data_IF_963696834010
#
_entry.id   IF_963696834010
#
_cell.length_a   1.000
_cell.length_b   1.000
_cell.length_c   1.000
_cell.angle_alpha   90.00
_cell.angle_beta   90.00
_cell.angle_gamma   90.00
#
_symmetry.space_group_name_H-M   'P 1'
#
loop_
_entity.id
_entity.type
_entity.pdbx_description
1 polymer ?
#
# COMPACT_ATOMS: atom_id res chain seq x y z
N UNK A 1 -19.82 18.69 11.54
CA UNK A 1 -20.35 19.90 10.99
C UNK A 1 -19.25 20.45 9.84
N UNK A 2 -20.18 20.44 8.38
CA UNK A 2 -19.10 20.80 6.98
C UNK A 2 -18.11 22.33 7.47
N UNK A 3 -18.37 23.06 8.22
CA UNK A 3 -17.69 24.88 8.23
C UNK A 3 -16.50 24.09 9.39
N UNK A 4 -16.15 23.16 9.82
CA UNK A 4 -15.31 23.44 10.97
C UNK A 4 -13.83 24.06 10.16
N UNK A 5 -13.10 25.30 10.35
CA UNK A 5 -11.94 25.27 9.87
C UNK A 5 -10.37 24.18 10.52
N UNK A 6 -10.49 24.23 9.29
CA UNK A 6 -8.75 23.57 9.68
C UNK A 6 -7.21 23.95 9.05
N UNK A 7 -6.26 24.02 9.86
CA UNK A 7 -5.66 24.79 9.33
C UNK A 7 -4.96 23.81 8.31
N UNK A 8 -3.41 24.47 7.58
CA UNK A 8 -3.26 24.12 6.56
C UNK A 8 -2.16 22.49 6.92
N UNK A 9 -1.40 23.03 7.98
CA UNK A 9 -0.60 22.39 8.63
C UNK A 9 -1.26 20.80 9.14
N UNK A 10 -2.43 21.33 9.48
CA UNK A 10 -3.32 19.87 9.99
C UNK A 10 -3.68 19.34 9.13
N UNK A 11 -4.51 19.97 8.02
CA UNK A 11 -4.75 19.23 6.88
C UNK A 11 -3.76 18.30 5.97
N UNK A 12 -2.73 18.66 6.16
CA UNK A 12 -1.13 18.61 5.34
C UNK A 12 -0.80 17.11 5.99
N UNK A 13 -0.97 16.76 7.14
CA UNK A 13 -0.65 16.13 8.31
C UNK A 13 -2.31 14.87 8.28
N UNK A 14 -2.79 14.81 7.62
CA UNK A 14 -4.14 14.03 6.94
C UNK A 14 -4.10 13.93 6.09
N UNK A 15 -3.75 14.89 5.06
CA UNK A 15 -3.36 14.44 3.46
C UNK A 15 -2.12 13.04 3.15
N UNK A 16 -0.74 13.15 4.18
CA UNK A 16 -0.20 12.63 3.82
C UNK A 16 -0.29 10.87 4.07
N UNK A 17 -1.29 11.20 4.83
CA UNK A 17 -1.87 9.42 5.13
C UNK A 17 -2.34 8.82 3.70
N UNK A 18 -2.56 9.54 2.43
CA UNK A 18 -3.44 9.41 1.55
C UNK A 18 -2.34 9.42 0.12
N UNK A 19 -1.05 9.62 0.55
CA UNK A 19 0.42 9.81 -0.40
C UNK A 19 -0.67 11.22 -1.11
N UNK A 20 -0.68 12.33 -0.70
CA UNK A 20 -1.20 13.37 -1.54
C UNK A 20 -1.79 13.42 -2.47
N UNK A 21 -2.49 12.11 -2.87
CA UNK A 21 -3.00 11.83 -3.81
C UNK A 21 -4.35 12.59 -4.08
N UNK A 22 -4.81 12.92 -5.12
CA UNK A 22 -5.98 14.04 -5.65
C UNK A 22 -6.81 13.68 -6.80
N UNK A 23 -7.72 13.57 -7.30
CA UNK A 23 -8.71 13.49 -8.57
C UNK A 23 -8.77 15.32 -8.82
N UNK A 24 -8.65 15.80 -10.33
CA UNK A 24 -8.93 17.13 -10.66
C UNK A 24 -10.75 16.74 -11.38
N UNK A 25 -11.33 17.39 -11.06
CA UNK A 25 -12.72 16.97 -11.80
C UNK A 25 -12.66 18.48 -12.77
N UNK A 26 -12.49 18.37 -14.05
CA UNK A 26 -13.22 19.86 -14.47
C UNK A 26 -13.82 19.87 -15.44
N UNK A 27 -14.54 21.00 -15.87
CA UNK A 27 -15.11 21.43 -17.52
C UNK A 27 -14.23 20.87 -18.68
N UNK A 28 -14.68 20.11 -19.66
CA UNK A 28 -13.80 19.67 -21.21
C UNK A 28 -13.29 21.12 -21.14
N UNK A 29 -14.17 22.27 -21.81
CA UNK A 29 -13.33 23.17 -22.06
C UNK A 29 -12.23 24.18 -21.23
N UNK A 30 -11.64 23.84 -19.76
CA UNK A 30 -10.84 24.23 -19.59
C UNK A 30 -9.76 23.25 -19.58
N UNK A 31 -9.57 22.24 -20.11
CA UNK A 31 -8.00 21.10 -20.38
C UNK A 31 -7.05 22.13 -20.47
N UNK A 32 -7.28 22.80 -21.51
CA UNK A 32 -5.88 23.71 -21.42
C UNK A 32 -5.69 24.11 -20.35
N UNK A 33 -6.07 25.60 -19.37
CA UNK A 33 -5.98 25.89 -18.17
C UNK A 33 -5.72 24.25 -17.39
N UNK A 34 -6.37 23.42 -16.66
CA UNK A 34 -6.20 22.78 -15.60
C UNK A 34 -4.63 22.03 -16.18
N UNK A 35 -4.14 21.82 -17.69
CA UNK A 35 -2.82 21.13 -18.30
C UNK A 35 -1.81 22.29 -17.45
N UNK A 36 -1.97 23.46 -18.09
CA UNK A 36 -0.82 24.47 -17.43
C UNK A 36 -0.78 24.76 -15.78
N UNK A 37 -1.90 24.05 -14.86
CA UNK A 37 -1.84 24.52 -13.55
C UNK A 37 -0.69 22.89 -13.52
N UNK A 38 -1.12 21.99 -14.05
CA UNK A 38 -0.62 20.61 -13.07
C UNK A 38 0.69 20.83 -13.93
N UNK A 39 1.16 21.69 -15.22
CA UNK A 39 2.52 21.66 -15.56
C UNK A 39 2.90 19.76 -15.87
N UNK A 40 4.23 19.79 -15.55
CA UNK A 40 4.89 18.74 -15.37
C UNK A 40 3.88 17.52 -14.80
N UNK A 41 3.32 17.75 -13.72
CA UNK A 41 2.56 16.54 -12.71
C UNK A 41 1.60 16.03 -13.72
N UNK A 42 1.22 17.09 -15.23
CA UNK A 42 0.18 15.95 -15.96
C UNK A 42 0.70 14.47 -16.47
N UNK A 43 2.41 14.53 -16.77
CA UNK A 43 2.76 13.04 -16.93
C UNK A 43 2.73 12.43 -15.49
N UNK A 44 2.01 10.90 -15.64
CA UNK A 44 2.30 10.11 -14.64
C UNK A 44 3.64 9.72 -14.05
N UNK A 45 4.47 9.35 -15.07
CA UNK A 45 5.87 9.34 -14.31
C UNK A 45 6.54 10.40 -14.03
N UNK A 46 6.68 11.15 -14.16
CA UNK A 46 6.99 12.81 -13.28
C UNK A 46 6.45 12.76 -12.59
N UNK A 47 4.92 13.02 -12.40
CA UNK A 47 4.03 12.42 -10.95
C UNK A 47 4.73 11.45 -10.15
N UNK A 48 4.57 10.34 -10.22
CA UNK A 48 5.04 9.41 -9.62
C UNK A 48 6.68 9.53 -9.03
N UNK A 49 7.65 9.89 -9.97
CA UNK A 49 8.53 10.26 -9.55
C UNK A 49 8.95 11.49 -8.22
N UNK A 50 8.25 12.74 -8.54
CA UNK A 50 7.60 13.67 -7.51
C UNK A 50 7.61 13.40 -5.92
N UNK A 51 6.24 12.48 -6.59
CA UNK A 51 5.47 11.93 -5.16
C UNK A 51 6.76 11.04 -4.02
N UNK A 52 7.39 10.35 -4.63
CA UNK A 52 8.74 9.50 -4.43
C UNK A 52 9.58 10.26 -3.32
N UNK A 53 10.22 11.31 -4.08
CA UNK A 53 11.17 12.29 -4.37
C UNK A 53 10.56 13.46 -2.68
N UNK A 54 9.07 13.79 -2.61
CA UNK A 54 8.54 14.08 -1.65
C UNK A 54 8.37 13.14 -0.33
N UNK A 55 8.11 12.20 -0.37
CA UNK A 55 7.90 11.56 0.34
C UNK A 55 9.70 10.99 0.89
N UNK A 56 10.95 11.09 0.26
CA UNK A 56 11.95 10.81 0.77
C UNK A 56 12.47 11.96 1.70
N UNK A 57 11.91 13.21 1.57
CA UNK A 57 12.47 14.93 1.84
C UNK A 57 11.69 14.31 3.19
N UNK A 58 10.30 14.13 3.72
CA UNK A 58 9.63 14.41 4.77
C UNK A 58 9.39 13.04 5.52
N UNK A 59 10.83 12.19 5.30
CA UNK A 59 11.15 11.59 6.43
C UNK A 59 12.26 11.83 7.17
N UNK A 60 13.09 12.87 6.63
CA UNK A 60 14.12 13.67 7.24
C UNK A 60 13.35 14.98 8.36
N UNK A 61 12.19 15.77 7.39
CA UNK A 61 11.25 16.73 7.78
C UNK A 61 10.45 16.30 9.18
N UNK A 62 9.98 14.88 9.29
CA UNK A 62 8.82 14.53 10.22
C UNK A 62 9.26 13.70 11.22
N UNK A 63 8.33 13.39 12.27
CA UNK A 63 8.47 12.46 12.90
C UNK A 63 7.12 11.67 13.55
N UNK A 64 7.23 10.15 14.20
CA UNK A 64 6.29 9.51 14.44
C UNK A 64 5.46 9.34 13.35
N UNK A 65 4.27 9.36 13.56
CA UNK A 65 3.48 8.71 12.57
C UNK A 65 3.22 9.56 11.39
N UNK A 66 3.93 10.66 11.16
CA UNK A 66 3.62 11.28 9.86
C UNK A 66 5.10 10.92 9.46
N UNK A 67 5.97 10.72 10.24
CA UNK A 67 7.16 9.72 9.53
C UNK A 67 7.17 8.61 8.93
N UNK A 68 6.24 7.26 9.64
CA UNK A 68 5.33 6.31 8.97
C UNK A 68 5.11 6.53 8.12
N UNK A 69 4.00 8.00 7.63
CA UNK A 69 3.15 8.05 6.48
C UNK A 69 4.13 8.14 5.43
N UNK A 70 5.39 9.03 5.59
CA UNK A 70 6.46 9.42 4.43
C UNK A 70 7.31 8.16 4.08
N UNK A 71 7.77 7.54 4.69
CA UNK A 71 8.31 6.03 4.40
C UNK A 71 7.20 5.11 3.84
N UNK A 72 6.02 4.83 4.04
CA UNK A 72 4.91 4.06 3.45
C UNK A 72 4.88 4.66 2.00
N UNK A 73 4.56 5.88 1.94
CA UNK A 73 4.23 6.24 0.43
C UNK A 73 5.29 6.69 -0.29
N UNK A 74 6.89 6.87 0.28
CA UNK A 74 7.61 6.09 -0.08
C UNK A 74 8.06 4.97 -0.91
N UNK A 75 7.59 3.95 0.08
CA UNK A 75 7.84 2.70 -0.63
C UNK A 75 6.03 2.60 -2.13
N UNK A 76 5.01 2.76 -1.31
CA UNK A 76 4.10 3.16 -2.32
C UNK A 76 4.50 3.25 -3.99
N UNK A 77 5.39 4.74 -3.48
CA UNK A 77 5.66 5.18 -5.14
C UNK A 77 7.15 4.66 -5.67
N UNK A 78 7.39 4.14 -5.10
CA UNK A 78 8.35 3.07 -5.39
C UNK A 78 8.32 1.62 -6.17
N UNK A 79 7.13 1.18 -5.48
CA UNK A 79 6.05 0.40 -6.12
C UNK A 79 5.98 0.52 -7.56
N UNK A 80 5.15 1.58 -7.63
CA UNK A 80 4.65 2.85 -8.99
C UNK A 80 5.80 2.55 -10.06
N UNK A 81 7.26 2.66 -9.63
CA UNK A 81 8.19 3.30 -10.10
C UNK A 81 8.96 1.66 -10.31
N UNK A 82 8.21 0.36 -9.99
CA UNK A 82 8.92 -1.22 -10.23
C UNK A 82 10.38 -1.19 -9.32
N UNK A 83 10.53 -0.15 -8.48
CA UNK A 83 12.01 -0.16 -7.85
C UNK A 83 11.12 -0.93 -5.93
N UNK A 84 10.82 -2.29 -6.17
CA UNK A 84 10.48 -3.35 -5.03
C UNK A 84 11.70 -3.32 -4.50
N UNK A 85 12.69 -3.69 -4.40
CA UNK A 85 13.92 -3.12 -3.88
C UNK A 85 13.76 -2.26 -2.81
N UNK A 86 14.07 -1.55 -3.27
CA UNK A 86 13.91 0.13 -2.55
C UNK A 86 12.61 0.36 -1.80
N UNK A 87 11.23 -0.25 -2.57
CA UNK A 87 9.92 0.11 -1.93
C UNK A 87 10.02 -1.38 -0.45
N UNK A 88 10.77 -2.20 -0.76
CA UNK A 88 10.62 -3.21 0.38
C UNK A 88 11.13 -2.58 1.39
N UNK A 89 12.57 -2.05 1.50
CA UNK A 89 13.04 -1.17 2.48
C UNK A 89 12.19 -0.19 2.82
N UNK A 90 11.68 0.55 2.06
CA UNK A 90 10.90 1.62 2.65
C UNK A 90 9.74 1.40 3.48
N UNK A 91 9.16 0.32 3.26
CA UNK A 91 8.47 -0.41 4.39
C UNK A 91 8.31 -0.70 5.09
N UNK A 92 9.98 -1.57 5.34
CA UNK A 92 10.32 -2.12 6.40
C UNK A 92 10.39 -0.96 7.48
N UNK A 93 11.09 -0.07 7.22
CA UNK A 93 11.39 1.07 8.20
C UNK A 93 9.53 1.34 8.14
N UNK A 94 9.16 1.71 7.54
CA UNK A 94 7.43 1.99 8.12
C UNK A 94 7.31 1.10 9.20
N UNK A 95 7.33 0.15 8.50
CA UNK A 95 6.64 -1.45 9.67
C UNK A 95 7.39 -1.08 11.06
N UNK A 96 8.64 -0.91 11.42
CA UNK A 96 9.89 -0.41 12.33
C UNK A 96 8.50 0.29 13.25
N UNK A 97 8.79 1.89 12.50
CA UNK A 97 8.06 3.00 13.25
C UNK A 97 6.83 2.63 13.62
N UNK A 98 6.16 1.88 13.13
CA UNK A 98 4.76 1.33 13.69
C UNK A 98 4.36 0.55 14.81
N UNK A 99 5.65 -0.62 15.06
CA UNK A 99 5.99 -1.11 15.86
C UNK A 99 6.57 0.03 17.71
N UNK A 100 7.32 0.86 17.04
CA UNK A 100 7.45 1.79 17.75
C UNK A 100 6.22 2.43 18.52
N UNK A 101 5.58 2.84 17.48
CA UNK A 101 3.93 3.57 17.86
C UNK A 101 3.36 2.88 18.70
N UNK A 102 3.24 1.27 18.22
CA UNK A 102 2.39 0.84 19.02
C UNK A 102 2.71 0.65 20.51
N UNK A 103 3.73 1.13 21.38
CA UNK A 103 4.13 1.42 22.77
C UNK A 103 4.37 3.09 22.83
N UNK A 104 4.80 3.32 21.96
CA UNK A 104 5.18 5.12 22.43
C UNK A 104 3.97 5.44 22.32
N UNK A 105 2.70 5.57 21.02
CA UNK A 105 2.18 6.54 20.83
C UNK A 105 0.58 5.71 19.82
N UNK A 106 0.15 4.76 20.97
CA UNK A 106 -0.88 3.76 20.44
C UNK A 106 -1.87 4.43 19.72
N UNK A 107 -2.40 5.26 20.04
CA UNK A 107 -3.92 6.21 19.71
C UNK A 107 -3.53 6.81 18.20
N UNK A 108 -2.26 6.96 18.11
CA UNK A 108 -1.96 7.59 16.95
C UNK A 108 -1.17 6.83 15.90
N UNK A 109 -1.14 5.36 16.22
CA UNK A 109 -0.84 4.13 15.19
C UNK A 109 -1.82 4.17 13.79
N UNK A 110 -1.24 4.07 13.14
CA UNK A 110 -1.94 4.18 12.03
C UNK A 110 -2.77 2.23 11.97
N UNK A 111 -3.86 2.27 11.38
CA UNK A 111 -5.09 0.95 12.11
C UNK A 111 -5.34 0.70 10.21
N UNK A 112 -5.25 -0.89 10.11
CA UNK A 112 -5.91 -0.88 9.00
C UNK A 112 -4.83 -0.91 7.39
N UNK A 113 -3.75 -0.53 7.67
CA UNK A 113 -3.03 0.08 6.47
C UNK A 113 -2.81 -1.29 5.14
N UNK A 114 -2.97 -2.46 5.51
CA UNK A 114 -2.91 -3.08 4.46
C UNK A 114 -4.50 -3.49 3.96
N UNK A 115 -5.47 -2.83 4.34
CA UNK A 115 -6.73 -2.99 3.78
C UNK A 115 -6.68 -1.83 2.87
N UNK A 116 -6.71 -2.51 1.34
CA UNK A 116 -6.65 -2.24 -0.15
C UNK A 116 -5.63 -1.67 -0.14
N UNK A 117 -4.30 -1.57 0.67
CA UNK A 117 -3.02 -1.31 0.12
C UNK A 117 -2.04 -2.21 0.25
N UNK A 118 -2.04 -3.00 -1.36
CA UNK A 118 -1.28 -4.06 -1.49
C UNK A 118 0.10 -4.06 -1.85
N UNK A 119 0.55 -2.29 -1.91
CA UNK A 119 2.23 -2.28 -2.32
C UNK A 119 3.03 -3.16 -1.32
N UNK A 120 2.95 -3.62 0.14
CA UNK A 120 3.83 -4.50 0.63
C UNK A 120 4.19 -5.63 0.17
N UNK A 121 2.86 -6.22 -0.25
CA UNK A 121 2.95 -7.62 -0.81
C UNK A 121 3.78 -7.49 -2.32
N UNK A 122 3.19 -6.76 -2.97
CA UNK A 122 4.00 -6.46 -4.73
C UNK A 122 5.62 -5.89 -4.35
N UNK A 123 6.12 -5.46 -2.88
CA UNK A 123 7.84 -4.73 -2.72
C UNK A 123 8.10 -6.47 -2.33
N UNK A 124 7.75 -7.07 -1.53
CA UNK A 124 8.45 -7.58 -1.08
C UNK A 124 8.14 -9.33 -2.05
N UNK A 125 7.29 -9.25 -2.30
CA UNK A 125 7.08 -10.74 -3.66
C UNK A 125 7.98 -10.40 -4.84
N UNK A 126 8.43 -9.06 -5.39
CA UNK A 126 9.40 -8.98 -6.51
C UNK A 126 10.58 -9.05 -5.76
N UNK A 127 10.52 -8.52 -5.31
CA UNK A 127 12.24 -8.35 -4.20
C UNK A 127 12.50 -9.89 -4.27
N UNK A 128 11.67 -11.36 -4.00
CA UNK A 128 12.05 -12.32 -3.71
C UNK A 128 11.68 -12.54 -2.53
N UNK A 129 11.34 -11.54 -1.81
CA UNK A 129 10.79 -11.85 -0.04
C UNK A 129 9.89 -12.59 0.08
N UNK A 130 9.78 -13.52 -0.35
CA UNK A 130 8.47 -14.55 0.21
C UNK A 130 8.04 -15.02 1.34
N UNK A 131 8.97 -15.17 2.67
CA UNK A 131 8.68 -15.33 3.70
C UNK A 131 8.22 -13.95 4.33
N UNK A 132 8.17 -12.77 3.76
CA UNK A 132 8.01 -11.24 4.54
C UNK A 132 6.25 -11.47 3.98
N UNK A 133 6.16 -11.93 2.85
CA UNK A 133 4.65 -11.89 2.22
C UNK A 133 3.89 -12.88 2.85
N UNK A 134 4.37 -14.33 3.29
CA UNK A 134 3.95 -14.75 3.88
C UNK A 134 3.47 -14.34 5.33
N UNK A 135 4.61 -13.92 5.80
CA UNK A 135 4.70 -13.14 7.43
C UNK A 135 3.15 -12.19 7.28
N UNK A 136 3.65 -11.39 6.52
CA UNK A 136 2.73 -10.02 6.29
C UNK A 136 1.20 -10.65 6.32
N UNK A 137 0.86 -11.58 5.46
CA UNK A 137 -0.21 -11.73 5.16
C UNK A 137 -0.98 -12.35 6.02
N UNK A 138 -0.24 -13.79 7.00
CA UNK A 138 -0.58 -14.19 8.16
C UNK A 138 -0.93 -13.39 9.41
N UNK A 139 -0.18 -12.41 9.70
CA UNK A 139 -0.35 -11.23 10.45
C UNK A 139 -1.71 -10.56 10.17
N UNK A 140 -1.96 -10.19 8.76
CA UNK A 140 -2.91 -9.31 8.70
C UNK A 140 -4.39 -9.88 8.62
N UNK A 141 -4.27 -11.55 8.23
CA UNK A 141 -5.40 -12.24 8.25
C UNK A 141 -5.63 -12.41 9.73
N UNK A 142 -5.27 -12.61 10.72
CA UNK A 142 -5.07 -13.28 12.10
C UNK A 142 -5.80 -11.86 12.76
N UNK A 143 -5.23 -10.53 12.30
CA UNK A 143 -5.67 -9.41 12.97
C UNK A 143 -6.91 -8.64 12.58
N UNK A 144 -7.32 -9.23 11.64
CA UNK A 144 -8.23 -8.79 10.76
C UNK A 144 -10.18 -9.28 11.71
N UNK A 145 -10.75 -8.54 12.00
CA UNK A 145 -11.53 -8.72 12.46
C UNK A 145 -12.97 -8.91 11.91
N UNK A 146 -12.43 -9.21 10.72
CA UNK A 146 -13.89 -9.87 9.40
C UNK A 146 -12.93 -10.63 8.74
N UNK A 147 -12.85 -11.65 8.39
CA UNK A 147 -12.26 -12.22 7.23
C UNK A 147 -12.70 -12.15 5.99
N UNK A 148 -12.58 -10.58 5.26
CA UNK A 148 -12.66 -9.46 3.92
C UNK A 148 -11.55 -9.12 3.21
N UNK A 149 -10.52 -10.08 3.34
CA UNK A 149 -9.29 -9.46 2.40
C UNK A 149 -8.51 -10.84 1.51
N UNK A 150 -9.45 -10.91 1.05
CA UNK A 150 -8.86 -12.26 -0.58
C UNK A 150 -7.55 -11.38 -0.89
N UNK A 151 -7.13 -10.80 -1.16
CA UNK A 151 -5.93 -10.49 -1.44
C UNK A 151 -4.67 -10.43 -0.32
N UNK A 152 -5.17 -10.48 1.11
CA UNK A 152 -3.90 -11.41 2.03
C UNK A 152 -3.80 -12.49 1.52
N UNK A 153 -4.74 -13.80 1.54
CA UNK A 153 -5.09 -14.68 1.21
C UNK A 153 -4.53 -15.09 -0.30
N UNK A 154 -4.64 -14.07 -1.50
CA UNK A 154 -4.54 -14.46 -2.79
C UNK A 154 -2.82 -14.19 -3.00
N UNK A 155 -1.80 -13.22 -2.26
CA UNK A 155 -0.54 -12.90 -1.80
C UNK A 155 0.09 -13.97 -1.27
N UNK A 156 -0.73 -14.44 0.23
CA UNK A 156 0.17 -15.73 0.12
C UNK A 156 0.27 -16.99 -0.02
N UNK A 157 -0.67 -17.34 -1.04
CA UNK A 157 -0.69 -18.31 -2.29
C UNK A 157 0.30 -18.35 -2.92
N UNK A 158 0.36 -16.94 -3.32
CA UNK A 158 1.27 -16.38 -4.01
C UNK A 158 2.64 -16.90 -4.02
N UNK A 159 2.91 -16.79 -2.89
CA UNK A 159 4.40 -16.95 -2.11
C UNK A 159 4.57 -18.18 -1.88
N UNK A 160 3.63 -18.74 -1.45
CA UNK A 160 3.77 -20.25 -0.86
C UNK A 160 3.82 -21.47 -2.14
N UNK A 161 2.92 -21.20 -3.33
CA UNK A 161 3.58 -21.60 -4.42
C UNK A 161 4.82 -21.09 -4.96
N UNK A 162 5.73 -19.86 -4.72
CA UNK A 162 6.53 -19.52 -5.01
C UNK A 162 8.07 -20.26 -4.21
N UNK A 163 7.35 -20.38 -3.13
CA UNK A 163 8.50 -21.51 -2.21
C UNK A 163 8.19 -23.57 -2.00
N UNK A 164 7.28 -23.64 -3.17
CA UNK A 164 6.83 -24.92 -3.44
C UNK A 164 5.78 -25.03 -2.11
N UNK A 165 5.58 -24.59 -1.59
CA UNK A 165 4.40 -25.19 -0.57
C UNK A 165 2.61 -24.69 -1.54
N UNK A 166 2.55 -25.75 -2.78
CA UNK A 166 1.63 -26.11 -3.91
C UNK A 166 0.25 -25.83 -2.77
N UNK A 167 0.04 -26.79 -1.53
CA UNK A 167 -1.31 -27.59 -0.56
C UNK A 167 -1.66 -26.00 0.00
N UNK A 168 -0.99 -25.29 0.55
CA UNK A 168 -1.02 -24.19 1.04
C UNK A 168 -1.55 -23.35 0.35
N UNK A 169 -0.62 -23.08 -1.01
CA UNK A 169 -1.19 -22.14 -1.52
C UNK A 169 -2.93 -22.49 -2.22
N UNK A 170 -3.12 -23.48 -2.75
CA UNK A 170 -4.71 -24.53 -2.89
C UNK A 170 -5.47 -23.57 -2.04
N UNK A 171 -5.12 -24.07 -0.68
CA UNK A 171 -6.11 -23.96 0.52
C UNK A 171 -5.93 -22.15 0.87
N UNK A 172 -5.31 -21.43 0.45
CA UNK A 172 -5.33 -20.14 0.94
C UNK A 172 -6.61 -19.18 -0.98
N UNK A 173 -6.31 -19.89 -2.17
CA UNK A 173 -7.12 -19.44 -2.92
C UNK A 173 -8.26 -19.94 -2.79
N UNK A 174 -8.96 -21.52 -2.64
CA UNK A 174 -10.20 -21.66 -2.17
C UNK A 174 -10.53 -20.88 -1.11
N UNK A 175 -9.89 -20.45 -0.16
CA UNK A 175 -10.01 -19.58 1.06
C UNK A 175 -10.47 -17.69 0.72
N UNK A 176 -9.77 -17.72 -0.36
CA UNK A 176 -9.86 -16.75 -0.80
C UNK A 176 -11.54 -16.43 -1.63
N UNK A 177 -11.87 -17.58 -2.55
CA UNK A 177 -12.67 -17.75 -3.30
C UNK A 177 -13.98 -18.06 -2.27
N UNK A 178 -14.27 -18.24 -1.32
CA UNK A 178 -15.14 -18.79 -0.39
C UNK A 178 -15.45 -16.83 0.32
N UNK A 179 -14.42 -16.40 0.38
CA UNK A 179 -15.08 -14.88 0.78
C UNK A 179 -15.15 -13.78 -0.31
N UNK A 180 -14.56 -13.69 -1.53
CA UNK A 180 -14.96 -13.39 -3.00
C UNK A 180 -15.03 -14.20 -4.18
N UNK A 181 -16.12 -15.01 -4.25
CA UNK A 181 -16.33 -15.99 -5.55
C UNK A 181 -16.00 -15.54 -7.09
N UNK A 182 -16.03 -14.52 -7.29
CA UNK A 182 -15.52 -13.85 -8.25
C UNK A 182 -14.63 -13.25 -8.64
N UNK A 183 -13.22 -13.29 -7.29
CA UNK A 183 -11.72 -13.15 -7.36
C UNK A 183 -10.62 -13.42 -8.42
N UNK A 184 -10.87 -12.74 -9.69
CA UNK A 184 -10.12 -13.47 -10.87
C UNK A 184 -8.97 -13.10 -10.34
N UNK A 185 -7.71 -12.76 -9.75
CA UNK A 185 -6.25 -13.17 -9.40
C UNK A 185 -6.55 -14.47 -8.95
N UNK A 186 -6.70 -14.72 -7.72
CA UNK A 186 -7.00 -16.05 -7.09
C UNK A 186 -7.97 -17.68 -8.16
N UNK A 187 -8.87 -17.36 -9.00
CA UNK A 187 -9.34 -17.84 -9.97
C UNK A 187 -8.00 -18.36 -10.99
N UNK A 188 -7.43 -17.43 -11.58
CA UNK A 188 -6.37 -17.49 -12.76
C UNK A 188 -5.23 -18.07 -11.95
N UNK A 189 -4.81 -18.24 -10.52
CA UNK A 189 -3.60 -18.43 -9.89
C UNK A 189 -4.32 -20.05 -9.47
N UNK A 190 -5.39 -20.52 -9.40
CA UNK A 190 -5.97 -21.78 -8.78
C UNK A 190 -6.29 -22.75 -10.15
N UNK A 191 -6.62 -22.08 -11.55
CA UNK A 191 -5.99 -22.86 -12.02
C UNK A 191 -4.90 -23.28 -12.64
N UNK A 192 -3.84 -22.29 -12.73
CA UNK A 192 -2.60 -22.71 -12.96
C UNK A 192 -1.66 -23.35 -12.04
N UNK A 193 -2.51 -23.80 -10.94
CA UNK A 193 -1.26 -24.95 -10.14
C UNK A 193 -2.36 -26.22 -10.11
N UNK A 194 -3.50 -26.33 -10.81
CA UNK A 194 -4.31 -27.04 -11.09
C UNK A 194 -5.16 -27.72 -10.17
N UNK A 195 -6.08 -26.83 -9.63
CA UNK A 195 -6.75 -26.78 -8.45
C UNK A 195 -8.16 -26.60 -8.98
#
# INVERSE_FOLDING_TARGET
>A
MPDLPVEYAELESYWRAFNYTYLVVFPADRETEVMAVLGPHADEAYNTQAAADKASDEIFATSGRDQFFAWFNRGTNLVRLQDYAGAAQAYDEAFALDSQLAVSDPERRPWRMLWYQTGPYFAYFFSGRYGDVINLATQTLVNASEPTLEESWYWRARARAATGDTAGALDDLRTSLQYHEGFAPSLELLEALGG
#
